data_IF_325285369890
#
_entry.id   IF_325285369890
#
_cell.length_a   1.000
_cell.length_b   1.000
_cell.length_c   1.000
_cell.angle_alpha   90.00
_cell.angle_beta   90.00
_cell.angle_gamma   90.00
#
_symmetry.space_group_name_H-M   'P 1'
#
loop_
_entity.id
_entity.type
_entity.pdbx_description
1 polymer ?
#
# COMPACT_ATOMS: atom_id res chain seq x y z
N UNK A 1 14.25 -3.21 31.36
CA UNK A 1 14.45 -3.80 29.85
C UNK A 1 14.33 -2.41 28.73
N UNK A 2 14.77 -1.86 27.68
CA UNK A 2 14.76 -0.80 26.95
C UNK A 2 13.46 -1.18 26.26
N UNK A 3 12.38 -0.93 26.67
CA UNK A 3 11.19 -0.68 25.60
C UNK A 3 11.09 -0.31 25.02
N UNK A 4 11.07 -1.35 23.89
CA UNK A 4 11.81 -1.24 22.01
C UNK A 4 10.34 -0.93 21.48
N UNK A 5 10.30 0.10 20.87
CA UNK A 5 8.83 0.35 20.31
C UNK A 5 8.40 -0.89 19.56
N UNK A 6 7.10 -1.22 20.68
CA UNK A 6 7.07 -1.93 19.81
C UNK A 6 5.60 -2.06 18.25
N UNK A 7 6.44 -2.73 17.21
CA UNK A 7 6.15 -2.13 16.20
C UNK A 7 4.96 -3.60 15.83
N UNK A 8 3.60 -2.91 15.07
CA UNK A 8 2.67 -4.06 14.75
C UNK A 8 2.41 -3.79 13.08
N UNK A 9 1.56 -4.45 12.55
CA UNK A 9 0.88 -4.41 11.37
C UNK A 9 -0.29 -4.15 11.80
N UNK A 10 -1.17 -2.80 10.94
CA UNK A 10 -2.31 -2.85 11.08
C UNK A 10 -3.54 -3.37 9.91
N UNK A 11 -2.75 -3.23 9.05
CA UNK A 11 -3.56 -3.68 7.87
C UNK A 11 -2.63 -3.65 6.35
N UNK A 12 -3.06 -4.71 5.98
CA UNK A 12 -2.59 -4.57 4.26
C UNK A 12 -3.85 -4.81 3.15
N UNK A 13 -3.23 -4.16 2.30
CA UNK A 13 -3.87 -4.01 0.80
C UNK A 13 -3.28 -4.86 -0.15
N UNK A 14 -3.40 -4.96 -1.82
CA UNK A 14 -2.99 -5.50 -2.87
C UNK A 14 -3.71 -4.83 -4.24
N UNK A 15 -2.95 -5.16 -4.75
CA UNK A 15 -3.29 -4.58 -6.64
C UNK A 15 -3.72 -6.44 -6.63
N UNK A 16 -4.99 -6.92 -7.55
CA UNK A 16 -5.19 -7.73 -8.34
C UNK A 16 -4.04 -8.57 -8.83
N UNK A 17 -3.54 -9.79 -8.24
CA UNK A 17 -2.57 -10.32 -9.35
C UNK A 17 -2.74 -10.87 -10.67
N UNK A 18 -2.68 -10.53 -11.93
CA UNK A 18 -2.75 -10.40 -12.98
C UNK A 18 -1.57 -10.90 -13.67
N UNK A 19 -1.90 -11.87 -14.72
CA UNK A 19 -1.25 -12.91 -15.54
C UNK A 19 -0.37 -11.45 -16.15
N UNK A 20 0.75 -11.60 -16.64
CA UNK A 20 1.79 -10.97 -17.27
C UNK A 20 1.52 -10.64 -19.05
N UNK A 21 1.58 -9.67 -19.06
CA UNK A 21 0.91 -9.11 -20.90
C UNK A 21 -0.52 -8.89 -21.18
N UNK A 22 -1.21 -8.90 -19.68
CA UNK A 22 -2.80 -8.49 -19.96
C UNK A 22 -3.62 -7.42 -19.35
N UNK A 23 -4.35 -7.54 -18.25
CA UNK A 23 -4.93 -5.86 -18.02
C UNK A 23 -4.52 -4.90 -17.54
N UNK A 24 -3.21 -4.71 -16.66
CA UNK A 24 -2.35 -4.02 -16.58
C UNK A 24 -1.15 -3.59 -17.55
N UNK A 25 -0.99 -4.33 -18.60
CA UNK A 25 -0.18 -4.61 -19.58
C UNK A 25 -0.18 -2.81 -20.09
N UNK A 26 -0.61 -2.03 -20.14
CA UNK A 26 -0.28 -0.33 -20.25
C UNK A 26 -0.39 0.54 -19.53
N UNK A 27 0.10 -0.36 -18.64
CA UNK A 27 0.32 0.67 -16.66
C UNK A 27 1.84 0.36 -16.44
N UNK A 28 2.43 1.52 -15.78
CA UNK A 28 3.70 1.99 -15.56
C UNK A 28 3.82 1.14 -14.21
N UNK A 29 4.80 0.54 -13.93
CA UNK A 29 4.68 -0.50 -12.59
C UNK A 29 4.47 0.94 -11.15
N UNK A 30 4.65 2.64 -11.61
CA UNK A 30 4.27 3.14 -10.33
C UNK A 30 3.27 3.44 -10.46
N UNK A 31 2.33 3.09 -11.63
CA UNK A 31 0.78 3.48 -11.32
C UNK A 31 0.08 2.36 -10.78
N UNK A 32 0.86 1.07 -10.62
CA UNK A 32 0.18 -0.54 -10.04
C UNK A 32 0.46 -0.06 -8.38
N UNK A 33 1.56 0.37 -7.94
CA UNK A 33 1.71 0.77 -7.04
C UNK A 33 0.83 1.63 -6.38
N UNK A 34 0.78 2.81 -6.97
CA UNK A 34 0.07 4.15 -6.46
C UNK A 34 -1.14 3.19 -5.98
N UNK A 35 -2.43 2.44 -7.13
CA UNK A 35 -3.13 1.98 -6.71
C UNK A 35 -3.42 1.10 -5.72
N UNK A 36 -2.54 0.67 -5.12
CA UNK A 36 -1.93 -0.06 -4.06
C UNK A 36 -1.74 0.87 -2.69
N UNK A 37 -0.86 1.61 -2.75
CA UNK A 37 -1.00 2.68 -1.53
C UNK A 37 -2.53 3.98 -1.34
N UNK A 38 -3.09 4.09 -2.61
CA UNK A 38 -4.56 4.81 -2.60
C UNK A 38 -5.43 3.92 -1.86
N UNK A 39 -5.20 2.63 -2.27
CA UNK A 39 -6.63 1.47 -1.78
C UNK A 39 -6.26 1.17 -0.64
N UNK A 40 -5.22 1.31 0.04
CA UNK A 40 -4.87 1.06 1.38
C UNK A 40 -5.44 2.45 2.76
N UNK A 41 -4.88 3.69 1.90
CA UNK A 41 -5.61 4.84 2.48
C UNK A 41 -6.76 4.39 2.80
N UNK A 42 -7.78 4.44 1.24
CA UNK A 42 -9.26 4.19 1.24
C UNK A 42 -9.36 3.50 2.31
N UNK A 43 -9.27 2.24 2.15
CA UNK A 43 -9.75 0.91 2.95
C UNK A 43 -9.69 1.72 4.51
N UNK A 44 -9.19 2.27 5.04
CA UNK A 44 -8.21 2.32 6.67
C UNK A 44 -8.64 3.76 6.70
N UNK A 45 -9.04 4.42 6.31
CA UNK A 45 -9.14 6.04 5.98
C UNK A 45 -7.90 6.61 7.50
N UNK A 46 -7.05 6.48 6.63
CA UNK A 46 -5.79 6.69 7.61
C UNK A 46 -5.32 8.36 6.92
N UNK A 47 -5.26 9.55 8.07
CA UNK A 47 -5.28 10.62 7.53
C UNK A 47 -3.60 10.64 7.19
N UNK A 48 -3.14 11.32 6.03
CA UNK A 48 -2.31 11.67 4.87
C UNK A 48 -1.13 12.28 6.01
N UNK A 49 -1.24 13.01 7.14
CA UNK A 49 -0.46 13.56 8.25
C UNK A 49 -0.21 12.60 8.90
N UNK A 50 -0.21 12.15 9.21
CA UNK A 50 0.39 10.57 10.11
C UNK A 50 1.13 9.82 9.33
N UNK A 51 1.38 9.39 8.25
CA UNK A 51 2.58 8.77 7.43
C UNK A 51 4.02 9.59 7.49
N UNK A 52 4.70 8.93 8.39
CA UNK A 52 6.27 9.75 8.35
C UNK A 52 7.26 9.01 6.99
N UNK A 53 7.20 7.96 6.49
CA UNK A 53 7.97 7.51 5.50
C UNK A 53 6.64 6.52 4.56
N UNK A 54 6.99 6.22 3.14
CA UNK A 54 6.63 5.67 2.37
C UNK A 54 7.89 4.82 1.46
#
# INVERSE_FOLDING_TARGET
MAKGDRIAIIDGCRTPFLRSGTDYREMMAYEICRHAVKGLIEKKGIPNDLVDHV
#
